data_IF_493880116701
#
_entry.id   IF_493880116701
#
_cell.length_a   1.000
_cell.length_b   1.000
_cell.length_c   1.000
_cell.angle_alpha   90.00
_cell.angle_beta   90.00
_cell.angle_gamma   90.00
#
_symmetry.space_group_name_H-M   'P 1'
#
loop_
_entity.id
_entity.type
_entity.pdbx_description
1 polymer ?
#
# COMPACT_ATOMS: atom_id res chain seq x y z
N UNK A 1 12.62 7.06 20.03
CA UNK A 1 11.82 6.21 19.25
C UNK A 1 11.30 6.55 18.54
N UNK A 2 10.98 5.91 17.21
CA UNK A 2 9.84 6.17 16.50
C UNK A 2 8.57 5.70 17.31
N UNK A 3 7.70 6.58 17.15
CA UNK A 3 6.32 5.96 17.59
C UNK A 3 5.43 5.19 16.38
N UNK A 4 5.95 4.57 15.70
CA UNK A 4 6.06 3.55 15.08
C UNK A 4 7.26 2.35 14.92
N UNK A 5 6.82 0.97 15.11
CA UNK A 5 8.16 0.58 15.14
C UNK A 5 8.78 0.42 13.72
N UNK A 6 10.07 -0.45 13.23
CA UNK A 6 11.20 -0.06 12.58
C UNK A 6 10.39 -0.66 11.29
N UNK A 7 8.93 -0.44 10.50
CA UNK A 7 8.43 -0.90 9.66
C UNK A 7 8.25 0.08 8.65
N UNK A 8 8.28 -0.35 7.44
CA UNK A 8 8.10 0.07 5.60
C UNK A 8 6.52 0.97 6.07
N UNK A 9 6.51 2.31 5.86
CA UNK A 9 4.66 2.87 6.36
C UNK A 9 4.06 2.98 5.02
N UNK A 10 4.87 2.39 3.90
CA UNK A 10 4.21 2.71 2.43
C UNK A 10 4.22 3.97 1.76
N UNK A 11 5.09 4.42 1.85
CA UNK A 11 5.62 5.83 1.07
C UNK A 11 5.65 5.34 -0.24
N UNK A 12 4.77 5.01 -1.12
CA UNK A 12 5.22 4.48 -2.95
C UNK A 12 4.42 5.73 -3.50
N UNK A 13 5.15 5.89 -4.85
CA UNK A 13 5.33 6.19 -6.46
C UNK A 13 3.56 6.06 -6.50
N UNK A 14 3.09 5.10 -6.08
CA UNK A 14 1.10 5.00 -6.42
C UNK A 14 0.58 5.75 -5.45
N UNK A 15 0.94 5.59 -4.56
CA UNK A 15 0.10 6.24 -3.39
C UNK A 15 0.25 7.81 -3.15
N UNK A 16 1.63 8.43 -3.64
CA UNK A 16 1.79 9.70 -3.57
C UNK A 16 1.25 10.36 -4.79
N UNK A 17 1.22 9.47 -6.28
CA UNK A 17 1.10 9.95 -7.92
C UNK A 17 -0.67 10.33 -7.26
N UNK A 18 -1.59 8.95 -6.49
CA UNK A 18 -2.83 8.75 -5.95
C UNK A 18 -3.19 9.46 -5.01
N UNK A 19 -2.70 10.09 -4.11
CA UNK A 19 -3.15 11.38 -3.63
C UNK A 19 -3.19 12.86 -3.94
N UNK A 20 -2.01 12.60 -4.69
CA UNK A 20 -2.00 14.50 -5.58
C UNK A 20 -2.89 14.49 -6.53
N UNK A 21 -3.28 13.65 -7.25
CA UNK A 21 -4.84 13.48 -8.10
C UNK A 21 -5.35 13.74 -7.04
N UNK A 22 -6.05 12.84 -6.69
CA UNK A 22 -7.26 12.71 -5.33
C UNK A 22 -7.46 14.06 -4.75
N UNK A 23 -6.39 15.21 -4.78
CA UNK A 23 -6.48 16.31 -3.54
C UNK A 23 -6.95 17.27 -4.90
N UNK A 24 -6.14 17.10 -6.12
CA UNK A 24 -6.73 18.29 -6.90
C UNK A 24 -8.45 17.71 -7.47
N UNK A 25 -8.54 16.70 -7.35
CA UNK A 25 -9.61 16.19 -8.02
C UNK A 25 -11.01 16.82 -6.51
N UNK A 26 -10.80 16.57 -5.64
CA UNK A 26 -11.40 17.39 -4.61
C UNK A 26 -11.26 18.60 -4.27
N UNK A 27 -10.58 19.40 -4.60
CA UNK A 27 -10.20 21.12 -4.87
C UNK A 27 -10.90 21.48 -6.15
N UNK A 28 -11.10 21.09 -7.20
CA UNK A 28 -12.13 20.96 -8.24
C UNK A 28 -13.49 20.53 -7.99
N UNK A 29 -13.54 19.37 -7.15
CA UNK A 29 -15.23 19.76 -6.35
C UNK A 29 -15.66 20.46 -5.21
N UNK A 30 -15.12 21.26 -4.64
CA UNK A 30 -14.74 22.34 -3.58
C UNK A 30 -15.54 23.70 -5.00
N UNK A 31 -14.53 23.61 -5.97
CA UNK A 31 -14.93 25.00 -6.56
C UNK A 31 -16.13 24.46 -7.34
N UNK A 32 -16.29 23.31 -7.59
CA UNK A 32 -18.07 23.37 -8.70
C UNK A 32 -18.91 23.48 -7.46
N UNK A 33 -18.43 23.43 -6.21
CA UNK A 33 -20.04 23.53 -5.18
C UNK A 33 -19.93 24.95 -4.98
N UNK A 34 -18.90 26.03 -4.81
CA UNK A 34 -19.02 27.79 -4.52
C UNK A 34 -19.72 27.79 -6.00
N UNK A 35 -19.49 27.51 -6.85
CA UNK A 35 -20.09 27.94 -8.15
C UNK A 35 -20.90 27.48 -8.53
N UNK A 36 -22.17 26.53 -7.70
CA UNK A 36 -23.16 25.87 -7.90
C UNK A 36 -23.05 25.11 -9.25
N UNK A 37 -21.96 24.50 -9.61
CA UNK A 37 -21.97 24.16 -11.02
C UNK A 37 -21.55 22.56 -10.95
N UNK A 38 -23.03 21.74 -11.48
CA UNK A 38 -22.96 20.39 -11.65
C UNK A 38 -21.83 19.74 -12.71
N UNK A 39 -21.65 20.53 -13.57
CA UNK A 39 -20.37 19.93 -14.84
C UNK A 39 -18.80 19.89 -13.77
N UNK A 40 -18.66 21.01 -13.33
CA UNK A 40 -17.65 21.23 -12.24
C UNK A 40 -17.72 19.62 -11.59
N UNK A 41 -18.67 20.00 -10.56
CA UNK A 41 -18.57 18.90 -10.01
C UNK A 41 -18.26 17.38 -10.01
N UNK A 42 -19.10 17.22 -11.30
CA UNK A 42 -18.83 15.64 -12.29
C UNK A 42 -16.87 15.47 -12.37
N UNK A 43 -17.11 16.87 -13.03
CA UNK A 43 -15.81 16.57 -13.69
C UNK A 43 -14.22 16.49 -12.23
N UNK A 44 -14.50 16.94 -10.75
CA UNK A 44 -13.96 16.89 -9.97
C UNK A 44 -14.00 15.08 -9.51
N UNK A 45 -15.47 14.44 -9.70
CA UNK A 45 -15.65 13.63 -9.57
C UNK A 45 -14.59 12.81 -9.98
N UNK A 46 -14.83 12.58 -11.21
CA UNK A 46 -14.06 12.14 -12.29
C UNK A 46 -12.46 11.75 -12.07
N UNK A 47 -12.24 12.87 -11.96
CA UNK A 47 -10.87 13.42 -11.40
C UNK A 47 -10.68 12.21 -10.13
N UNK A 48 -11.10 12.16 -9.72
CA UNK A 48 -11.20 11.19 -8.17
C UNK A 48 -11.23 9.48 -8.54
N UNK A 49 -12.07 9.45 -9.41
CA UNK A 49 -12.26 8.05 -10.04
C UNK A 49 -10.51 7.76 -11.20
N UNK A 50 -10.18 8.69 -11.60
CA UNK A 50 -8.58 8.45 -12.45
C UNK A 50 -7.91 8.74 -10.94
N UNK A 51 -7.64 9.00 -9.99
CA UNK A 51 -6.75 8.87 -9.25
C UNK A 51 -6.67 7.62 -8.62
N UNK A 52 -7.71 6.90 -8.54
CA UNK A 52 -8.55 5.59 -7.98
C UNK A 52 -7.67 4.26 -9.13
N UNK A 53 -8.11 4.42 -10.43
CA UNK A 53 -7.68 3.72 -11.44
C UNK A 53 -6.07 3.73 -11.73
N UNK A 54 -5.60 5.07 -11.82
CA UNK A 54 -3.89 5.12 -11.87
C UNK A 54 -3.40 4.75 -10.62
N UNK A 55 -3.46 4.92 -9.76
CA UNK A 55 -3.21 3.99 -7.87
C UNK A 55 -2.88 2.84 -8.48
N UNK A 56 -3.96 2.10 -9.07
CA UNK A 56 -4.27 0.68 -8.82
C UNK A 56 -3.61 0.69 -10.15
N UNK A 57 -3.09 0.77 -11.41
CA UNK A 57 -2.37 0.65 -12.50
C UNK A 57 -0.91 0.24 -11.83
N UNK A 58 -0.06 1.61 -11.15
CA UNK A 58 0.48 1.72 -10.25
C UNK A 58 0.97 0.61 -9.26
N UNK A 59 0.63 0.71 -8.99
CA UNK A 59 0.30 -0.98 -7.79
C UNK A 59 0.38 -2.21 -8.28
N UNK A 60 -0.07 -2.79 -9.41
CA UNK A 60 -0.10 -3.58 -10.65
C UNK A 60 1.40 -3.57 -11.36
N UNK A 61 1.78 -2.55 -11.09
CA UNK A 61 3.14 -2.52 -11.93
C UNK A 61 4.37 -2.70 -10.72
N UNK A 62 3.85 -2.70 -9.79
CA UNK A 62 4.91 -2.77 -8.44
C UNK A 62 5.38 -1.59 -8.47
N UNK A 63 4.88 -0.67 -8.05
CA UNK A 63 5.32 0.50 -7.83
C UNK A 63 4.40 1.30 -6.66
N UNK A 64 3.69 0.34 -6.02
CA UNK A 64 2.98 0.14 -4.58
C UNK A 64 3.05 -1.08 -3.98
N UNK A 65 3.06 -0.48 -2.49
CA UNK A 65 3.72 -2.07 -1.58
C UNK A 65 2.65 -2.19 -0.08
N UNK A 66 2.79 -3.21 0.01
CA UNK A 66 1.91 -3.46 1.48
C UNK A 66 2.81 -2.42 2.11
N UNK A 67 2.48 -2.18 3.43
CA UNK A 67 2.85 -1.21 4.93
C UNK A 67 3.34 -3.05 5.42
N UNK A 68 4.25 -2.70 6.76
CA UNK A 68 4.90 -3.97 7.39
C UNK A 68 6.15 -4.00 7.31
N UNK A 69 6.79 -5.18 7.88
CA UNK A 69 8.27 -5.82 7.96
C UNK A 69 8.88 -5.72 6.56
N UNK A 70 10.03 -5.18 6.67
CA UNK A 70 10.48 -5.18 5.14
C UNK A 70 12.22 -5.00 5.31
N UNK A 71 13.06 -5.56 4.77
CA UNK A 71 14.40 -5.05 5.20
C UNK A 71 14.43 -3.59 4.59
N UNK A 72 15.57 -2.52 5.30
CA UNK A 72 15.62 -1.26 4.98
C UNK A 72 15.84 -0.61 3.53
N UNK A 73 16.35 -1.15 2.97
CA UNK A 73 17.15 -1.40 1.51
C UNK A 73 15.95 -1.18 0.70
N UNK A 74 14.67 -1.73 1.08
CA UNK A 74 13.66 -1.95 -0.17
C UNK A 74 12.50 -1.12 0.61
N UNK A 75 12.84 0.26 1.16
CA UNK A 75 11.27 0.90 1.93
C UNK A 75 11.58 2.07 0.77
N UNK A 76 12.53 2.54 -0.28
CA UNK A 76 12.53 3.58 -0.78
C UNK A 76 11.74 3.53 -1.96
N UNK A 77 10.73 4.63 -1.58
CA UNK A 77 9.24 4.75 -2.99
C UNK A 77 9.65 4.52 -4.01
N UNK A 78 10.95 4.53 -4.91
CA UNK A 78 11.41 4.81 -5.96
C UNK A 78 12.09 2.82 -6.30
N UNK A 79 11.82 1.79 -4.97
CA UNK A 79 12.60 0.78 -5.32
C UNK A 79 11.27 0.06 -5.53
N UNK A 80 11.29 -0.55 -6.83
CA UNK A 80 9.85 -1.80 -7.30
C UNK A 80 9.94 -2.82 -6.36
N UNK A 81 8.08 -3.33 -5.94
CA UNK A 81 7.80 -4.40 -5.13
C UNK A 81 7.57 -5.76 -6.58
N UNK A 82 9.08 -6.58 -6.81
CA UNK A 82 8.49 -7.38 -7.73
C UNK A 82 7.26 -8.38 -7.38
N UNK A 83 6.99 -8.20 -6.36
CA UNK A 83 6.04 -9.51 -6.03
C UNK A 83 4.71 -9.29 -5.77
N UNK A 84 4.31 -7.92 -6.87
CA UNK A 84 2.65 -7.53 -6.95
C UNK A 84 2.72 -8.30 -8.03
N UNK A 85 3.42 -8.95 -9.02
CA UNK A 85 3.09 -9.83 -10.20
C UNK A 85 2.57 -11.31 -9.56
N UNK A 86 2.91 -11.35 -8.78
CA UNK A 86 1.99 -12.97 -8.30
C UNK A 86 1.17 -11.92 -7.18
N UNK A 87 0.28 -11.02 -7.05
CA UNK A 87 -0.67 -10.30 -6.09
C UNK A 87 0.08 -10.12 -4.55
N UNK A 88 -0.43 -9.35 -3.66
CA UNK A 88 -0.16 -9.52 -2.33
C UNK A 88 -1.41 -10.46 -1.53
N UNK A 89 -1.34 -10.66 -0.53
CA UNK A 89 -1.92 -11.22 0.95
C UNK A 89 -3.14 -10.22 1.27
N UNK A 90 -4.32 -10.35 0.72
CA UNK A 90 -5.29 -9.87 1.23
C UNK A 90 -5.36 -8.36 0.46
N UNK A 91 -5.08 -8.09 -0.76
CA UNK A 91 -4.78 -7.17 -1.62
C UNK A 91 -6.32 -7.13 -2.64
N UNK A 92 -7.13 -6.25 -2.11
CA UNK A 92 -8.74 -6.43 -2.90
C UNK A 92 -7.90 -5.50 -4.53
N UNK A 93 -6.65 -4.54 -4.20
CA UNK A 93 -6.26 -4.42 -5.67
C UNK A 93 -5.95 -5.77 -6.84
N UNK A 94 -4.84 -6.37 -6.11
CA UNK A 94 -4.54 -6.99 -6.92
C UNK A 94 -5.44 -8.41 -7.16
N UNK A 95 -6.27 -8.63 -6.07
CA UNK A 95 -7.38 -9.51 -6.56
C UNK A 95 -8.57 -9.19 -7.50
N UNK A 96 -8.99 -7.79 -7.51
CA UNK A 96 -9.67 -7.72 -8.57
C UNK A 96 -8.65 -7.68 -10.07
N UNK A 97 -7.58 -7.44 -9.95
CA UNK A 97 -6.50 -8.08 -11.17
C UNK A 97 -6.58 -9.30 -11.68
N UNK A 98 -7.13 -10.35 -10.44
CA UNK A 98 -6.98 -11.80 -10.69
C UNK A 98 -5.73 -12.13 -10.46
N UNK A 99 -4.69 -11.37 -9.74
CA UNK A 99 -3.64 -11.95 -8.50
C UNK A 99 -4.05 -12.04 -7.11
N UNK A 100 -4.09 -13.30 -7.25
CA UNK A 100 -3.89 -13.94 -6.04
C UNK A 100 -2.61 -15.01 -5.39
N UNK A 101 -1.88 -14.12 -4.88
CA UNK A 101 -0.82 -15.22 -3.94
C UNK A 101 -1.49 -16.40 -3.70
N UNK A 102 -1.23 -17.34 -3.86
CA UNK A 102 -1.90 -18.77 -3.44
C UNK A 102 -1.15 -18.63 -2.04
N UNK A 103 -2.10 -18.30 -0.94
CA UNK A 103 -1.73 -18.67 0.57
C UNK A 103 -1.18 -20.12 0.80
N UNK A 104 0.21 -19.83 1.09
CA UNK A 104 0.93 -21.56 1.73
C UNK A 104 0.23 -21.54 2.55
N UNK A 105 -0.49 -23.03 2.65
CA UNK A 105 -1.51 -23.32 3.84
C UNK A 105 0.03 -24.05 4.60
N UNK A 106 0.13 -23.15 5.47
CA UNK A 106 1.00 -24.03 7.00
C UNK A 106 2.33 -23.38 6.42
N UNK A 107 2.28 -22.46 7.66
CA UNK A 107 3.96 -21.92 8.79
C UNK A 107 3.13 -22.75 9.96
N UNK A 108 3.80 -23.92 9.93
CA UNK A 108 3.74 -24.34 11.88
C UNK A 108 4.42 -23.44 12.26
N UNK A 109 3.58 -22.54 13.56
CA UNK A 109 4.47 -21.82 14.45
C UNK A 109 5.45 -22.75 15.21
N UNK A 110 6.79 -22.05 14.39
CA UNK A 110 8.27 -22.78 15.29
C UNK A 110 7.89 -21.90 16.93
N UNK A 111 7.49 -22.34 17.75
CA UNK A 111 8.12 -22.17 18.75
C UNK A 111 9.70 -22.07 19.13
N UNK A 112 10.49 -21.63 19.07
CA UNK A 112 11.68 -21.43 19.44
C UNK A 112 12.10 -21.81 20.66
N UNK A 113 11.67 -23.06 21.57
CA UNK A 113 12.13 -23.13 23.22
C UNK A 113 13.46 -22.24 23.29
N UNK A 114 12.54 -21.54 24.48
CA UNK A 114 13.62 -20.55 24.96
C UNK A 114 14.96 -21.29 25.63
N UNK A 115 16.41 -21.06 25.72
CA UNK A 115 17.26 -21.87 26.40
C UNK A 115 17.03 -21.61 27.49
N UNK A 116 16.82 -22.63 28.00
CA UNK A 116 16.96 -22.86 29.54
C UNK A 116 18.70 -22.57 29.94
N UNK A 117 18.99 -21.62 30.64
CA UNK A 117 19.91 -21.43 30.93
C UNK A 117 20.19 -22.19 32.32
N UNK A 118 20.52 -23.63 32.23
CA UNK A 118 21.39 -24.05 32.82
C UNK A 118 22.74 -23.53 33.53
N UNK A 119 22.60 -22.86 34.45
CA UNK A 119 24.37 -22.20 35.36
C UNK A 119 23.67 -22.22 36.53
N UNK A 120 23.48 -23.62 37.35
CA UNK A 120 23.90 -23.62 38.33
C UNK A 120 25.22 -24.59 38.26
N UNK A 121 26.51 -23.92 38.99
CA UNK A 121 27.52 -24.96 39.67
C UNK A 121 28.18 -23.72 40.63
N UNK A 122 28.55 -24.02 42.15
CA UNK A 122 28.72 -24.07 43.19
C UNK A 122 30.33 -22.46 43.10
#
# INVERSE_FOLDING_TARGET
>A
MSAHGHVDLGHTVAGWTGTFIAVVGFGIVGIGVIAVSALVIAAGAATVLLAAGVTWVLHLAGWGKPSGPRPDDQWDWRVRDLSARGGHPDCLGCRMAGRRLRRPDTVVEGRQPMPETAEARI
#
